data_IF_770239445071
#
_entry.id   IF_770239445071
#
_cell.length_a   1.000
_cell.length_b   1.000
_cell.length_c   1.000
_cell.angle_alpha   90.00
_cell.angle_beta   90.00
_cell.angle_gamma   90.00
#
_symmetry.space_group_name_H-M   'P 1'
#
loop_
_entity.id
_entity.type
_entity.pdbx_description
1 polymer ?
#
# COMPACT_ATOMS: atom_id res chain seq x y z
N UNK A 1 -40.76 -9.22 -0.57
CA UNK A 1 -39.73 -10.38 -0.11
C UNK A 1 -38.52 -10.66 -0.61
N UNK A 2 -38.72 -11.50 -1.75
CA UNK A 2 -37.91 -12.30 -2.31
C UNK A 2 -36.84 -10.92 -3.10
N UNK A 3 -37.57 -10.30 -3.85
CA UNK A 3 -36.71 -9.25 -4.70
C UNK A 3 -35.72 -8.30 -3.45
N UNK A 4 -35.62 -7.88 -2.31
CA UNK A 4 -35.29 -7.15 -1.30
C UNK A 4 -34.22 -8.12 -1.03
N UNK A 5 -34.05 -9.51 -0.99
CA UNK A 5 -33.10 -10.02 -0.51
C UNK A 5 -32.00 -10.62 -1.83
N UNK A 6 -32.37 -10.37 -3.11
CA UNK A 6 -31.74 -10.55 -4.16
C UNK A 6 -30.88 -9.10 -4.40
N UNK A 7 -31.42 -8.14 -4.17
CA UNK A 7 -30.83 -6.56 -4.16
C UNK A 7 -29.83 -6.71 -3.39
N UNK A 8 -30.01 -7.01 -2.23
CA UNK A 8 -29.11 -7.03 -0.73
C UNK A 8 -27.63 -7.99 -1.04
N UNK A 9 -28.18 -8.64 -1.78
CA UNK A 9 -26.81 -9.87 -2.30
C UNK A 9 -26.12 -9.37 -3.19
N UNK A 10 -26.80 -9.12 -3.93
CA UNK A 10 -26.22 -8.29 -5.36
C UNK A 10 -25.01 -7.05 -5.10
N UNK A 11 -25.48 -5.68 -3.87
CA UNK A 11 -25.14 -5.28 -3.08
C UNK A 11 -23.61 -5.03 -2.50
N UNK A 12 -23.70 -6.32 -1.56
CA UNK A 12 -23.00 -7.32 -1.06
C UNK A 12 -21.50 -7.74 -1.94
N UNK A 13 -21.68 -8.49 -3.10
CA UNK A 13 -20.99 -8.97 -4.17
C UNK A 13 -20.24 -7.77 -4.68
N UNK A 14 -21.05 -6.73 -5.02
CA UNK A 14 -20.23 -5.46 -5.61
C UNK A 14 -19.64 -5.05 -4.52
N UNK A 15 -19.80 -4.45 -3.85
CA UNK A 15 -18.99 -3.90 -2.08
C UNK A 15 -17.65 -5.39 -2.17
N UNK A 16 -17.54 -6.36 -2.06
CA UNK A 16 -16.82 -7.38 -1.68
C UNK A 16 -15.60 -7.04 -2.86
N UNK A 17 -16.57 -7.47 -4.16
CA UNK A 17 -16.12 -7.14 -5.83
C UNK A 17 -14.51 -5.88 -5.65
N UNK A 18 -15.40 -5.08 -5.78
CA UNK A 18 -15.04 -2.90 -5.32
C UNK A 18 -13.62 -3.50 -4.27
N UNK A 19 -13.54 -3.98 -2.78
CA UNK A 19 -12.79 -3.92 -2.24
C UNK A 19 -11.53 -4.67 -2.57
N UNK A 20 -11.41 -5.94 -3.54
CA UNK A 20 -10.84 -6.77 -3.65
C UNK A 20 -10.05 -5.93 -4.97
N UNK A 21 -10.67 -5.95 -6.51
CA UNK A 21 -10.40 -5.45 -7.06
C UNK A 21 -9.84 -3.62 -7.25
N UNK A 22 -10.14 -3.01 -6.56
CA UNK A 22 -9.88 -1.51 -6.38
C UNK A 22 -8.20 -1.33 -5.86
N UNK A 23 -7.55 -2.15 -4.88
CA UNK A 23 -6.21 -2.29 -4.67
C UNK A 23 -5.49 -2.76 -5.30
N UNK A 24 -6.10 -4.03 -5.93
CA UNK A 24 -5.44 -4.53 -7.02
C UNK A 24 -5.37 -3.76 -8.21
N UNK A 25 -5.63 -3.40 -8.60
CA UNK A 25 -5.86 -2.48 -9.82
C UNK A 25 -4.94 -1.06 -9.48
N UNK A 26 -4.43 -0.62 -8.64
CA UNK A 26 -3.78 0.35 -7.88
C UNK A 26 -2.24 -0.50 -7.72
N UNK A 27 -2.44 -1.48 -7.39
CA UNK A 27 -0.67 -2.16 -7.56
C UNK A 27 -0.11 -2.30 -9.06
N UNK A 28 -0.83 -2.98 -9.45
CA UNK A 28 -0.86 -3.27 -10.98
C UNK A 28 -0.77 -1.67 -11.66
N UNK A 29 -0.99 -0.28 -11.41
CA UNK A 29 -0.78 0.74 -12.11
C UNK A 29 0.22 1.13 -11.38
N UNK A 30 0.37 1.30 -10.15
CA UNK A 30 2.05 1.42 -9.97
C UNK A 30 3.25 0.97 -10.12
N UNK A 31 2.83 -0.45 -10.41
CA UNK A 31 3.90 -1.21 -11.02
C UNK A 31 4.28 -0.85 -12.49
N UNK A 32 3.28 -0.92 -13.19
CA UNK A 32 3.21 -0.17 -14.40
C UNK A 32 3.95 0.70 -14.73
N UNK A 33 3.73 2.05 -13.80
CA UNK A 33 4.32 3.59 -13.86
C UNK A 33 5.99 3.13 -13.11
N UNK A 34 6.31 2.28 -12.78
CA UNK A 34 7.61 1.97 -11.93
C UNK A 34 8.45 0.80 -13.60
N UNK A 35 7.48 0.20 -14.27
CA UNK A 35 8.33 -0.12 -15.11
C UNK A 35 8.42 0.47 -16.64
N UNK A 36 7.65 1.36 -16.66
CA UNK A 36 7.34 2.71 -17.38
C UNK A 36 8.70 3.40 -17.69
N UNK A 37 9.16 4.19 -16.42
CA UNK A 37 10.07 4.38 -15.83
C UNK A 37 11.17 4.30 -16.27
N UNK A 38 11.54 2.66 -15.94
CA UNK A 38 12.39 2.36 -15.82
C UNK A 38 12.97 1.17 -16.63
N UNK A 39 12.03 0.15 -17.21
CA UNK A 39 12.06 -1.06 -17.93
C UNK A 39 12.43 -1.77 -17.08
N UNK A 40 12.73 -1.47 -15.50
CA UNK A 40 13.10 -2.62 -14.44
C UNK A 40 12.82 -2.68 -13.17
N UNK A 41 12.06 -3.51 -12.69
CA UNK A 41 11.24 -3.23 -11.57
C UNK A 41 12.30 -3.93 -10.56
N UNK A 42 13.06 -2.58 -10.17
CA UNK A 42 13.89 -2.49 -8.58
C UNK A 42 12.79 -2.83 -7.36
N UNK A 43 14.07 -3.73 -6.56
CA UNK A 43 12.71 -3.96 -4.97
C UNK A 43 12.32 -2.24 -4.71
N UNK A 44 13.19 -1.70 -4.99
CA UNK A 44 12.11 0.00 -4.33
C UNK A 44 10.94 -0.02 -5.03
N UNK A 45 10.87 -0.18 -6.36
CA UNK A 45 9.63 0.17 -6.58
C UNK A 45 8.07 -1.13 -6.38
N UNK A 46 8.86 -2.26 -6.21
CA UNK A 46 7.60 -3.63 -6.07
C UNK A 46 7.46 -3.19 -4.78
N UNK A 47 8.30 -2.78 -3.02
CA UNK A 47 7.87 -2.06 -1.90
C UNK A 47 7.01 -1.14 -2.23
N UNK A 48 7.07 -0.16 -2.93
CA UNK A 48 6.50 1.22 -3.24
C UNK A 48 4.75 0.76 -3.83
N UNK A 49 4.70 -0.46 -4.61
CA UNK A 49 3.59 -0.78 -4.84
C UNK A 49 2.51 -1.45 -3.73
N UNK A 50 3.24 -2.45 -3.45
CA UNK A 50 2.69 -3.34 -2.34
C UNK A 50 2.48 -2.49 -1.18
N UNK A 51 3.11 -1.46 -0.86
CA UNK A 51 2.25 -0.57 0.30
C UNK A 51 1.24 -0.13 -0.34
N UNK A 52 1.01 0.92 -1.79
CA UNK A 52 -0.33 1.24 -2.00
C UNK A 52 -1.31 0.48 -2.14
N UNK A 53 -1.14 -0.94 -2.33
CA UNK A 53 -1.77 -1.74 -2.34
C UNK A 53 -2.66 -1.97 -0.54
N UNK A 54 -1.82 -1.67 0.33
CA UNK A 54 -2.14 -1.75 1.46
C UNK A 54 -2.91 -0.53 2.21
N UNK A 55 -2.42 0.28 1.21
CA UNK A 55 -2.99 1.48 1.79
C UNK A 55 -4.34 1.66 1.06
N UNK A 56 -4.61 1.32 0.16
CA UNK A 56 -6.09 1.55 -0.45
C UNK A 56 -7.03 0.55 0.20
N UNK A 57 -6.26 -0.59 -0.03
CA UNK A 57 -7.17 -1.91 0.52
C UNK A 57 -7.51 -1.15 2.08
N UNK A 58 -6.92 -0.88 2.78
CA UNK A 58 -7.62 -0.51 4.01
C UNK A 58 -8.32 0.73 4.28
N UNK A 59 -8.15 2.00 3.06
CA UNK A 59 -8.55 2.53 2.90
C UNK A 59 -10.29 2.26 2.47
N UNK A 60 -10.41 1.59 1.62
CA UNK A 60 -12.06 1.04 1.48
C UNK A 60 -12.36 0.45 2.21
N UNK A 61 -11.33 -0.46 3.40
CA UNK A 61 -12.51 -1.12 4.20
C UNK A 61 -12.98 0.18 5.20
N UNK A 62 -12.20 1.05 5.64
CA UNK A 62 -12.39 2.19 6.10
C UNK A 62 -13.73 3.17 5.99
N UNK A 63 -13.93 3.08 4.77
CA UNK A 63 -14.76 3.83 3.63
C UNK A 63 -15.88 3.05 3.76
N UNK A 64 -15.98 1.68 3.99
CA UNK A 64 -17.38 0.85 3.63
C UNK A 64 -18.08 0.75 5.45
N UNK A 65 -16.93 1.04 6.22
CA UNK A 65 -17.32 1.03 7.70
C UNK A 65 -18.04 2.16 8.14
N UNK A 66 -18.20 3.73 7.54
CA UNK A 66 -19.04 4.64 7.61
C UNK A 66 -19.49 4.81 6.33
N UNK A 67 -20.36 3.38 4.91
CA UNK A 67 -21.50 3.45 4.78
C UNK A 67 -22.53 3.04 5.00
N UNK A 68 -23.79 3.63 5.46
CA UNK A 68 -25.16 2.91 6.10
C UNK A 68 -25.28 1.81 5.53
N UNK A 69 -25.17 0.59 6.65
CA UNK A 69 -25.16 -1.02 5.88
C UNK A 69 -23.99 -1.97 6.31
N UNK A 70 -22.98 -1.08 6.44
CA UNK A 70 -21.38 -0.99 5.92
C UNK A 70 -21.15 -1.79 7.75
N UNK A 71 -19.97 -3.01 7.35
CA UNK A 71 -19.42 -3.28 8.60
C UNK A 71 -18.68 -2.61 9.82
N UNK A 72 -19.37 -2.69 10.91
CA UNK A 72 -18.75 -1.50 12.09
C UNK A 72 -17.21 -2.08 12.50
N UNK A 73 -16.33 -1.64 11.61
CA UNK A 73 -15.04 -1.68 12.55
C UNK A 73 -14.85 -1.38 13.94
N UNK A 74 -14.60 -2.60 14.85
CA UNK A 74 -13.83 -2.15 16.18
C UNK A 74 -12.61 -0.82 15.88
N UNK A 75 -12.70 -0.35 17.19
CA UNK A 75 -11.48 0.54 17.12
C UNK A 75 -10.47 0.21 17.30
N UNK A 76 -10.43 -1.02 17.79
CA UNK A 76 -9.13 -1.33 17.77
C UNK A 76 -8.71 -1.63 16.39
N UNK A 77 -8.96 -2.13 15.26
CA UNK A 77 -8.57 -2.47 14.47
C UNK A 77 -8.39 -0.89 13.84
N UNK A 78 -8.68 -0.02 13.87
CA UNK A 78 -8.53 1.31 13.65
C UNK A 78 -7.47 1.81 14.13
N UNK A 79 -6.97 1.59 15.26
CA UNK A 79 -5.54 1.28 15.86
C UNK A 79 -4.32 1.17 15.13
N UNK A 80 -4.82 -0.48 15.45
CA UNK A 80 -3.55 -1.12 14.30
C UNK A 80 -3.56 -1.11 12.85
N UNK A 81 -4.36 -0.35 11.90
CA UNK A 81 -4.26 0.19 11.06
C UNK A 81 -3.14 1.69 11.36
N UNK A 82 -3.44 2.52 12.14
CA UNK A 82 -2.66 3.45 11.74
C UNK A 82 -1.22 3.12 12.24
N UNK A 83 -1.18 2.21 13.21
CA UNK A 83 0.22 1.68 13.53
C UNK A 83 0.83 1.20 12.80
N UNK A 84 -0.12 0.15 11.55
CA UNK A 84 0.39 -0.71 10.37
C UNK A 84 0.47 0.33 9.25
N UNK A 85 0.23 1.46 9.04
CA UNK A 85 0.48 2.52 7.93
C UNK A 85 1.78 3.41 8.65
N UNK A 86 2.12 3.81 9.81
CA UNK A 86 3.17 4.27 10.21
C UNK A 86 3.92 3.34 10.14
N UNK A 87 4.12 2.32 10.40
CA UNK A 87 5.63 1.25 9.98
C UNK A 87 5.44 1.10 8.45
N UNK A 88 4.24 0.75 7.82
CA UNK A 88 5.12 1.10 6.76
C UNK A 88 5.58 2.02 5.93
N UNK A 89 5.35 3.64 5.83
CA UNK A 89 5.49 5.17 5.95
C UNK A 89 6.95 5.20 6.76
N UNK A 90 7.35 4.51 7.98
CA UNK A 90 8.38 4.27 8.48
C UNK A 90 9.46 3.75 8.41
N UNK A 91 9.34 2.89 7.70
CA UNK A 91 10.36 1.94 6.79
C UNK A 91 10.83 2.33 5.73
N UNK A 92 9.26 3.14 4.40
CA UNK A 92 9.80 3.22 3.34
C UNK A 92 10.81 4.37 3.41
N UNK A 93 10.80 5.45 4.22
CA UNK A 93 11.00 6.97 4.30
C UNK A 93 12.38 6.46 5.09
N UNK A 94 12.30 5.55 6.06
CA UNK A 94 13.49 5.22 7.00
C UNK A 94 14.50 4.71 6.18
N UNK A 95 14.16 3.61 5.21
CA UNK A 95 15.07 2.71 4.35
C UNK A 95 15.66 3.75 3.03
N UNK A 96 14.98 4.89 2.44
CA UNK A 96 15.68 5.60 1.82
C UNK A 96 16.90 6.45 2.55
N UNK A 97 16.50 6.92 3.93
CA UNK A 97 17.67 7.47 4.67
C UNK A 97 18.99 6.83 4.71
N UNK A 98 18.88 5.99 5.07
CA UNK A 98 20.17 4.48 5.22
C UNK A 98 20.61 4.48 4.15
N UNK A 99 19.82 4.20 2.63
CA UNK A 99 20.16 3.95 1.22
C UNK A 99 21.20 5.23 0.92
N UNK A 100 20.63 6.33 1.27
CA UNK A 100 21.38 7.60 0.54
C UNK A 100 22.36 7.88 1.52
N UNK A 101 22.49 7.28 2.91
CA UNK A 101 24.04 7.53 3.72
C UNK A 101 25.07 6.84 3.29
N UNK A 102 24.44 5.11 3.09
CA UNK A 102 25.20 4.16 2.75
C UNK A 102 26.07 4.83 1.28
N UNK A 103 25.77 5.29 0.53
CA UNK A 103 26.14 5.61 -1.15
C UNK A 103 26.72 6.91 -0.70
N UNK A 104 26.60 7.70 0.34
CA UNK A 104 27.36 9.34 0.31
C UNK A 104 28.70 8.47 1.31
N UNK A 105 28.71 7.57 2.41
CA UNK A 105 30.05 7.16 3.07
C UNK A 105 31.10 5.96 1.91
N UNK A 106 30.07 5.64 0.67
CA UNK A 106 31.13 4.91 -0.15
C UNK A 106 32.06 5.71 -0.88
N UNK A 107 31.70 6.58 -1.31
CA UNK A 107 32.06 7.83 -1.84
C UNK A 107 32.98 8.91 -1.24
N UNK A 108 32.70 8.54 0.02
CA UNK A 108 33.70 8.90 0.88
C UNK A 108 35.35 9.18 1.06
N UNK A 109 35.73 7.64 0.97
CA UNK A 109 36.97 7.43 1.19
C UNK A 109 37.82 7.50 -0.23
N UNK A 110 38.30 8.75 -0.42
CA UNK A 110 39.44 9.02 -1.38
C UNK A 110 40.84 7.76 -0.92
N UNK A 111 41.53 7.12 -1.86
CA UNK A 111 42.70 6.93 -1.89
C UNK A 111 44.34 6.94 -1.00
N UNK A 112 43.55 6.46 0.20
CA UNK A 112 44.80 6.27 1.10
C UNK A 112 45.90 5.14 1.14
N UNK A 113 46.84 5.30 -0.61
CA UNK A 113 47.81 4.34 -1.63
C UNK A 113 48.71 4.36 -0.35
N UNK A 114 49.03 3.10 0.09
CA UNK A 114 50.58 3.35 0.13
C UNK A 114 51.40 3.26 0.15
N UNK A 115 52.52 4.70 0.06
CA UNK A 115 54.06 4.82 -0.31
C UNK A 115 54.82 4.27 0.41
#
# INVERSE_FOLDING_TARGET
>A
MRESVMEMSLGLWIILGAVLLFPFLSFLFVVSLGYWNNRNLDLGEMRRAITVFFIVLFGLLVAVSFFPGGVDLPKEIQGLFAGTVATIIGFYFGSRTSETKSKSDAEAEPDAQPQ
#
